data_IF_025002297370
#
_entry.id   IF_025002297370
#
_cell.length_a   1.000
_cell.length_b   1.000
_cell.length_c   1.000
_cell.angle_alpha   90.00
_cell.angle_beta   90.00
_cell.angle_gamma   90.00
#
_symmetry.space_group_name_H-M   'P 1'
#
loop_
_entity.id
_entity.type
_entity.pdbx_description
1 polymer ?
#
# COMPACT_ATOMS: atom_id res chain seq x y z
N UNK A 1 -3.68 17.25 -9.31
CA UNK A 1 -4.86 18.38 -9.72
C UNK A 1 -5.28 18.50 -7.98
N UNK A 2 -6.34 19.72 -7.84
CA UNK A 2 -7.33 19.68 -6.82
C UNK A 2 -8.60 19.76 -7.28
N UNK A 3 -9.48 19.39 -6.80
CA UNK A 3 -10.84 19.76 -6.47
C UNK A 3 -11.03 20.75 -6.00
N UNK A 4 -12.61 21.34 -6.03
CA UNK A 4 -12.88 22.90 -5.95
C UNK A 4 -12.73 23.76 -4.88
N UNK A 5 -12.84 22.10 -3.71
CA UNK A 5 -12.55 22.29 -1.97
C UNK A 5 -10.98 22.32 -1.74
N UNK A 6 -10.11 22.58 -2.68
CA UNK A 6 -8.53 22.52 -2.32
C UNK A 6 -8.49 20.92 -1.54
N UNK A 7 -8.69 19.83 -2.27
CA UNK A 7 -8.72 18.38 -1.52
C UNK A 7 -8.10 17.77 -3.18
N UNK A 8 -6.58 17.28 -2.42
CA UNK A 8 -5.58 16.95 -3.74
C UNK A 8 -6.82 15.58 -4.16
N UNK A 9 -6.86 15.23 -5.24
CA UNK A 9 -7.17 14.15 -6.09
C UNK A 9 -6.25 13.41 -6.31
N UNK A 10 -6.62 11.95 -5.95
CA UNK A 10 -5.82 10.79 -6.04
C UNK A 10 -6.98 9.69 -6.72
N UNK A 11 -5.89 8.63 -7.11
CA UNK A 11 -6.19 7.15 -7.78
C UNK A 11 -7.33 6.93 -7.12
N UNK A 12 -8.18 6.17 -7.75
CA UNK A 12 -9.86 5.73 -6.76
C UNK A 12 -10.58 6.33 -6.19
N UNK A 13 -10.22 7.77 -6.12
CA UNK A 13 -11.35 8.80 -5.06
C UNK A 13 -12.88 8.43 -6.61
N UNK A 14 -13.86 8.23 -6.04
CA UNK A 14 -15.39 8.48 -6.70
C UNK A 14 -15.11 10.29 -6.30
N UNK A 15 -16.07 10.59 -7.71
CA UNK A 15 -16.06 11.97 -7.76
C UNK A 15 -17.21 12.06 -8.60
N UNK A 16 -18.44 13.40 -7.88
CA UNK A 16 -19.20 13.75 -8.83
C UNK A 16 -18.11 14.55 -9.95
N UNK A 17 -18.53 14.54 -11.19
CA UNK A 17 -17.88 14.67 -12.45
C UNK A 17 -18.53 16.22 -12.48
N UNK A 18 -19.74 16.32 -12.93
CA UNK A 18 -20.96 17.02 -13.05
C UNK A 18 -22.39 16.82 -12.56
N UNK A 19 -23.14 17.36 -12.59
CA UNK A 19 -24.55 17.34 -12.03
C UNK A 19 -25.06 16.33 -12.67
N UNK A 20 -25.51 15.43 -11.89
CA UNK A 20 -25.74 13.55 -11.91
C UNK A 20 -24.82 12.60 -12.95
N UNK A 21 -23.63 12.89 -13.01
CA UNK A 21 -22.77 12.36 -13.74
C UNK A 21 -21.28 12.22 -12.51
N UNK A 22 -21.40 10.32 -12.08
CA UNK A 22 -19.93 10.19 -11.22
C UNK A 22 -18.66 9.43 -12.00
N UNK A 23 -17.61 9.07 -11.06
CA UNK A 23 -16.66 8.73 -12.24
C UNK A 23 -15.44 8.22 -11.14
N UNK A 24 -14.67 7.44 -11.37
CA UNK A 24 -13.29 6.99 -10.60
C UNK A 24 -12.37 7.93 -11.33
N UNK A 25 -11.44 8.57 -10.37
CA UNK A 25 -9.65 8.59 -11.00
C UNK A 25 -9.44 7.41 -10.99
N UNK A 26 -8.83 7.31 -12.12
CA UNK A 26 -7.61 6.14 -12.80
C UNK A 26 -6.71 6.38 -12.85
N UNK A 27 -6.10 7.68 -12.65
CA UNK A 27 -4.74 8.31 -12.87
C UNK A 27 -4.62 9.67 -12.30
N UNK A 28 -3.21 9.94 -11.92
CA UNK A 28 -2.96 11.51 -11.60
C UNK A 28 -1.07 11.40 -12.06
N UNK A 29 -1.38 12.56 -12.89
CA UNK A 29 0.19 13.04 -13.98
C UNK A 29 0.64 13.94 -12.71
N UNK A 30 0.14 14.80 -11.85
CA UNK A 30 0.28 15.21 -10.83
C UNK A 30 0.99 14.51 -9.78
N UNK A 31 0.43 13.67 -9.83
CA UNK A 31 1.53 12.73 -8.35
C UNK A 31 2.11 11.49 -8.86
N UNK A 32 1.87 11.13 -9.99
CA UNK A 32 3.14 10.07 -11.02
C UNK A 32 2.26 9.15 -10.33
N UNK A 33 0.92 8.79 -10.02
CA UNK A 33 0.05 7.40 -9.95
C UNK A 33 -1.03 7.13 -11.40
N UNK A 34 -0.92 5.75 -10.98
CA UNK A 34 -1.60 4.88 -12.51
C UNK A 34 -1.92 3.87 -11.82
N UNK A 35 -3.48 3.80 -12.40
CA UNK A 35 -3.87 1.69 -12.08
C UNK A 35 -3.21 0.90 -13.08
N UNK A 36 -3.70 0.03 -12.88
CA UNK A 36 -2.69 -1.16 -14.03
C UNK A 36 -3.53 -1.03 -15.15
N UNK A 37 -4.87 -0.79 -15.16
CA UNK A 37 -5.54 -1.04 -16.32
C UNK A 37 -5.40 0.77 -16.97
N UNK A 38 -4.64 1.25 -16.90
CA UNK A 38 -4.50 2.42 -17.16
C UNK A 38 -2.89 3.02 -17.10
N UNK A 39 -2.26 2.51 -17.37
CA UNK A 39 -0.88 2.80 -17.23
C UNK A 39 0.11 4.21 -17.12
N UNK A 40 1.29 3.82 -17.00
CA UNK A 40 1.64 5.27 -17.13
C UNK A 40 2.16 5.35 -19.06
N UNK A 41 2.93 4.09 -19.48
CA UNK A 41 3.05 4.10 -20.51
C UNK A 41 1.59 4.26 -21.69
N UNK A 42 0.55 4.64 -21.28
CA UNK A 42 -0.45 5.06 -22.26
C UNK A 42 -1.07 7.07 -21.86
N UNK A 43 -0.54 6.86 -20.34
CA UNK A 43 -1.48 7.96 -20.21
C UNK A 43 -0.33 9.33 -20.05
N UNK A 44 1.09 8.89 -19.78
CA UNK A 44 1.84 9.41 -18.83
C UNK A 44 2.17 11.17 -19.84
N UNK A 45 2.16 10.42 -21.55
CA UNK A 45 2.55 11.74 -22.08
C UNK A 45 1.92 13.15 -22.12
N UNK A 46 -0.05 13.07 -21.43
CA UNK A 46 -0.45 14.30 -20.70
C UNK A 46 0.09 15.07 -20.03
N UNK A 47 1.19 14.74 -18.96
CA UNK A 47 1.90 15.59 -18.71
C UNK A 47 1.87 16.04 -16.68
N UNK A 48 0.05 16.23 -16.87
CA UNK A 48 -0.44 16.86 -15.70
C UNK A 48 -1.72 16.64 -15.76
N UNK A 49 -2.51 16.73 -14.50
CA UNK A 49 -3.90 16.55 -14.49
C UNK A 49 -4.31 15.28 -13.96
N UNK A 50 -5.26 14.49 -13.78
CA UNK A 50 -5.96 13.86 -13.62
C UNK A 50 -6.86 13.23 -15.01
N UNK A 51 -6.82 11.46 -15.23
CA UNK A 51 -7.79 10.79 -15.84
C UNK A 51 -8.83 10.19 -15.22
N UNK A 52 -10.46 10.83 -15.50
CA UNK A 52 -11.57 10.59 -14.56
C UNK A 52 -12.20 8.84 -15.75
N UNK A 53 -12.32 8.14 -15.35
CA UNK A 53 -14.10 6.92 -15.87
C UNK A 53 -14.99 7.50 -15.92
N UNK A 54 -15.69 8.35 -16.52
CA UNK A 54 -16.92 8.72 -16.44
C UNK A 54 -18.11 7.72 -16.53
N UNK A 55 -19.23 7.27 -15.41
CA UNK A 55 -20.07 6.20 -15.90
C UNK A 55 -20.78 6.70 -17.25
N UNK A 56 -21.01 8.09 -17.65
CA UNK A 56 -21.78 8.79 -19.05
C UNK A 56 -20.86 8.59 -20.06
N UNK A 57 -19.82 9.02 -19.87
CA UNK A 57 -18.81 9.51 -20.59
C UNK A 57 -17.48 9.04 -20.90
N UNK A 58 -17.30 8.18 -20.65
CA UNK A 58 -15.75 7.05 -20.43
C UNK A 58 -15.04 7.69 -20.52
N UNK A 59 -13.39 7.89 -20.91
CA UNK A 59 -12.45 8.07 -19.65
C UNK A 59 -12.45 9.61 -20.30
N UNK A 60 -11.94 10.82 -19.17
CA UNK A 60 -11.35 12.01 -19.97
C UNK A 60 -10.50 12.39 -18.87
N UNK A 61 -10.14 13.43 -19.73
CA UNK A 61 -8.42 14.09 -18.99
C UNK A 61 -8.97 15.85 -18.69
N UNK A 62 -9.10 15.50 -17.08
CA UNK A 62 -9.16 16.92 -16.58
C UNK A 62 -7.80 17.43 -15.67
N UNK A 63 -7.67 19.02 -16.58
CA UNK A 63 -6.06 19.45 -16.58
C UNK A 63 -6.47 20.23 -15.27
N UNK A 64 -7.71 20.84 -15.17
CA UNK A 64 -8.41 22.18 -14.15
C UNK A 64 -10.07 21.44 -13.52
N UNK A 65 -9.92 21.56 -12.22
CA UNK A 65 -11.75 20.89 -11.62
C UNK A 65 -12.69 21.36 -12.49
N UNK A 66 -13.58 20.85 -12.84
CA UNK A 66 -15.02 21.10 -13.30
C UNK A 66 -15.21 22.20 -12.24
N UNK A 67 -16.24 23.09 -12.27
CA UNK A 67 -16.79 23.92 -10.32
C UNK A 67 -17.71 23.25 -9.76
N UNK A 68 -18.33 21.85 -10.31
CA UNK A 68 -19.37 21.22 -9.47
C UNK A 68 -18.61 19.89 -9.61
N UNK A 69 -17.11 19.67 -9.61
CA UNK A 69 -16.41 18.72 -9.24
C UNK A 69 -16.25 18.40 -7.71
N UNK A 70 -16.40 17.27 -7.06
CA UNK A 70 -16.86 17.18 -5.47
C UNK A 70 -16.20 15.55 -5.29
N UNK A 71 -15.76 15.16 -4.50
CA UNK A 71 -15.40 14.44 -3.71
C UNK A 71 -16.26 13.72 -3.15
N UNK A 72 -17.27 12.33 -3.61
CA UNK A 72 -17.73 11.50 -2.70
C UNK A 72 -16.87 10.43 -1.80
N UNK A 73 -16.79 9.33 -2.25
CA UNK A 73 -16.02 8.93 -1.21
C UNK A 73 -14.54 8.60 -1.46
N UNK A 74 -13.68 8.72 -0.87
CA UNK A 74 -12.13 8.30 -0.88
C UNK A 74 -11.67 6.56 -0.97
N UNK A 75 -11.31 6.41 -1.84
CA UNK A 75 -10.95 4.38 -1.56
C UNK A 75 -10.31 4.46 -0.76
N UNK A 76 -10.58 4.13 1.21
CA UNK A 76 -10.00 4.31 1.70
C UNK A 76 -8.83 3.28 1.35
N UNK A 77 -7.52 4.53 1.93
CA UNK A 77 -6.32 3.81 0.70
C UNK A 77 -5.97 2.95 1.28
N UNK A 78 -4.92 2.18 0.13
CA UNK A 78 -4.65 0.69 0.12
C UNK A 78 -4.41 0.26 0.99
N UNK A 79 -5.13 -0.28 2.61
CA UNK A 79 -4.38 -0.81 3.10
C UNK A 79 -3.43 -1.46 2.95
N UNK A 80 -2.31 -1.10 2.75
CA UNK A 80 -1.12 -1.61 2.80
C UNK A 80 -0.57 -2.77 3.71
N UNK A 81 -0.91 -3.88 3.65
CA UNK A 81 -0.40 -4.35 5.10
C UNK A 81 0.92 -4.74 4.93
N UNK A 82 2.01 -4.34 5.81
CA UNK A 82 3.23 -3.95 5.77
C UNK A 82 3.38 -5.55 6.61
N UNK A 83 4.67 -6.16 6.37
CA UNK A 83 5.51 -6.85 7.11
C UNK A 83 6.29 -6.38 7.94
N UNK A 84 6.16 -6.65 9.56
CA UNK A 84 6.66 -6.19 10.61
C UNK A 84 7.71 -7.26 11.20
N UNK A 85 8.80 -7.17 11.58
CA UNK A 85 9.37 -7.89 12.62
C UNK A 85 9.66 -7.43 14.10
N UNK A 86 9.13 -7.91 15.02
CA UNK A 86 9.15 -7.09 16.21
C UNK A 86 9.86 -8.53 16.58
N UNK A 87 10.54 -7.79 18.23
CA UNK A 87 11.63 -8.47 19.16
C UNK A 87 11.07 -7.87 20.49
N UNK A 88 11.28 -9.17 21.51
CA UNK A 88 10.80 -9.23 22.33
C UNK A 88 11.94 -9.49 23.60
N UNK A 89 12.04 -9.23 24.40
CA UNK A 89 13.29 -9.23 25.42
C UNK A 89 13.16 -10.24 26.55
N UNK A 90 14.07 -11.38 25.67
CA UNK A 90 13.09 -12.75 27.12
C UNK A 90 13.09 -12.91 28.30
N UNK A 91 13.83 -11.80 29.12
CA UNK A 91 13.64 -11.63 30.29
C UNK A 91 12.54 -10.83 30.69
N UNK A 92 11.97 -9.77 30.05
CA UNK A 92 10.87 -9.29 30.58
C UNK A 92 9.63 -9.29 30.12
N UNK A 93 9.87 -9.92 29.14
CA UNK A 93 8.93 -9.99 28.00
C UNK A 93 8.15 -8.54 27.16
N UNK A 94 8.98 -7.61 27.54
CA UNK A 94 8.95 -6.58 26.55
C UNK A 94 9.20 -6.24 25.62
N UNK A 95 8.28 -5.48 24.84
CA UNK A 95 8.91 -5.13 23.39
C UNK A 95 9.72 -4.39 23.01
N UNK A 96 11.31 -5.16 22.61
CA UNK A 96 12.34 -3.63 22.96
C UNK A 96 12.48 -3.28 21.70
N UNK A 97 12.07 -3.97 20.48
CA UNK A 97 11.91 -3.07 19.23
C UNK A 97 10.91 -3.75 18.02
N UNK A 98 11.21 -3.09 17.22
CA UNK A 98 10.72 -3.50 15.68
C UNK A 98 10.99 -2.53 14.37
N UNK A 99 11.17 -3.81 13.38
CA UNK A 99 11.44 -2.78 12.06
C UNK A 99 10.17 -3.45 11.00
N UNK A 100 9.69 -2.32 10.18
CA UNK A 100 9.48 -2.29 8.99
C UNK A 100 9.70 -2.98 7.90
N UNK A 101 9.42 -4.43 7.34
CA UNK A 101 9.89 -5.06 6.37
C UNK A 101 9.32 -4.44 4.81
N UNK A 102 9.68 -3.22 4.42
CA UNK A 102 9.66 -2.82 2.81
C UNK A 102 9.33 -3.39 1.96
N UNK A 103 8.89 -3.59 0.75
CA UNK A 103 9.47 -4.58 -0.40
C UNK A 103 8.62 -5.68 0.27
N UNK A 104 8.98 -6.16 1.32
CA UNK A 104 8.30 -8.00 1.61
C UNK A 104 7.06 -8.57 1.01
N UNK A 105 7.13 -8.98 0.08
CA UNK A 105 5.84 -9.84 -0.26
C UNK A 105 5.12 -11.20 0.30
N UNK A 106 4.00 -11.51 0.43
CA UNK A 106 3.53 -12.69 0.81
C UNK A 106 4.21 -13.97 0.40
N UNK A 107 4.18 -14.10 -1.04
CA UNK A 107 5.13 -15.12 -1.49
C UNK A 107 6.27 -15.63 -0.75
N UNK A 108 6.79 -14.60 -0.76
CA UNK A 108 8.38 -14.44 0.39
C UNK A 108 8.22 -15.05 1.60
N UNK A 109 7.03 -14.49 2.37
CA UNK A 109 7.16 -14.85 3.59
C UNK A 109 6.72 -16.16 3.72
N UNK A 110 5.62 -16.68 2.55
CA UNK A 110 5.07 -18.40 2.29
C UNK A 110 7.04 -19.01 2.24
N UNK A 111 7.80 -18.53 1.50
CA UNK A 111 8.75 -19.42 1.26
C UNK A 111 9.43 -19.72 2.40
N UNK A 112 9.99 -18.32 3.37
CA UNK A 112 10.64 -17.95 4.80
C UNK A 112 10.00 -19.48 5.77
N UNK A 113 8.33 -19.12 5.37
CA UNK A 113 8.02 -19.94 6.81
C UNK A 113 7.25 -21.25 6.64
N UNK A 114 7.94 -22.27 5.23
CA UNK A 114 7.59 -22.79 5.08
C UNK A 114 6.20 -23.47 4.68
N UNK A 115 4.97 -22.36 4.23
CA UNK A 115 3.42 -22.26 4.30
C UNK A 115 3.12 -22.30 2.68
N UNK A 116 2.02 -23.57 2.44
CA UNK A 116 1.37 -23.45 1.47
C UNK A 116 0.63 -22.17 0.86
N UNK A 117 0.25 -22.18 0.05
CA UNK A 117 -0.54 -20.64 -0.86
C UNK A 117 -2.11 -20.62 0.16
N UNK A 118 -2.50 -21.89 0.54
CA UNK A 118 -3.91 -22.04 1.09
C UNK A 118 -4.03 -21.83 2.83
N UNK A 119 -2.56 -21.92 3.32
CA UNK A 119 -2.34 -20.86 4.42
C UNK A 119 -3.08 -19.26 4.54
N UNK A 120 -3.40 -19.06 5.60
CA UNK A 120 -3.53 -17.47 6.04
C UNK A 120 -2.26 -17.09 6.54
N UNK A 121 -1.71 -15.99 6.39
CA UNK A 121 -0.78 -15.18 7.24
C UNK A 121 -1.16 -14.30 7.95
N UNK A 122 -2.66 -14.48 8.35
CA UNK A 122 -2.85 -13.62 9.83
C UNK A 122 -2.17 -14.40 10.68
N UNK A 123 -1.30 -13.04 11.40
CA UNK A 123 -1.04 -13.56 13.10
C UNK A 123 0.35 -13.07 13.23
N UNK A 124 1.16 -13.42 14.06
CA UNK A 124 2.59 -13.30 14.15
C UNK A 124 2.91 -14.87 14.29
N UNK A 125 4.05 -14.70 13.27
CA UNK A 125 4.82 -15.84 13.37
C UNK A 125 6.68 -15.60 14.38
N UNK A 126 6.67 -16.78 15.42
CA UNK A 126 8.08 -16.60 15.70
C UNK A 126 9.20 -17.24 14.98
N UNK A 127 10.12 -16.62 14.94
CA UNK A 127 11.07 -16.39 13.78
C UNK A 127 12.40 -17.48 15.09
N UNK A 128 12.71 -18.65 14.46
CA UNK A 128 14.23 -19.09 14.66
C UNK A 128 15.50 -18.72 13.87
N UNK A 129 16.71 -19.02 14.26
CA UNK A 129 17.95 -18.72 13.58
C UNK A 129 17.71 -19.05 11.68
N UNK A 130 17.05 -20.29 11.50
CA UNK A 130 17.22 -21.00 10.03
C UNK A 130 15.88 -20.36 9.40
N UNK A 131 14.96 -20.11 10.12
CA UNK A 131 13.49 -18.95 9.41
C UNK A 131 14.13 -17.41 9.23
N UNK A 132 15.32 -16.74 10.21
CA UNK A 132 16.05 -15.53 10.20
C UNK A 132 16.62 -15.41 8.66
N UNK A 133 17.31 -16.30 8.73
CA UNK A 133 18.46 -16.73 7.87
C UNK A 133 17.63 -16.35 6.36
N UNK A 134 16.52 -17.10 6.14
CA UNK A 134 15.69 -17.21 4.93
C UNK A 134 14.71 -15.48 4.80
N UNK A 135 14.64 -15.31 5.82
CA UNK A 135 14.21 -13.88 5.68
C UNK A 135 15.55 -12.98 5.34
N UNK A 136 16.16 -12.85 5.96
CA UNK A 136 17.79 -12.07 5.67
C UNK A 136 17.56 -12.25 3.79
N UNK A 137 17.79 -13.29 3.53
CA UNK A 137 18.07 -13.60 2.23
C UNK A 137 16.84 -12.92 0.92
N UNK A 138 15.48 -12.65 1.44
CA UNK A 138 14.66 -12.22 0.39
C UNK A 138 14.20 -10.37 0.87
N UNK A 139 14.57 -10.00 1.89
CA UNK A 139 14.46 -8.61 2.63
C UNK A 139 15.25 -8.22 2.73
N UNK A 140 16.16 -6.71 3.22
CA UNK A 140 17.26 -6.17 3.42
C UNK A 140 16.31 -5.73 5.17
N UNK A 141 17.23 -6.21 6.04
CA UNK A 141 16.69 -6.28 7.39
C UNK A 141 18.51 -5.66 7.90
N UNK A 142 17.95 -4.29 8.78
CA UNK A 142 19.06 -3.48 9.49
C UNK A 142 19.06 -3.93 10.58
N UNK A 143 18.17 -4.86 11.52
CA UNK A 143 18.27 -5.65 12.68
C UNK A 143 19.37 -7.05 13.02
N UNK A 144 20.53 -6.90 13.31
CA UNK A 144 21.19 -7.96 13.86
C UNK A 144 20.53 -9.11 14.77
N UNK A 145 20.36 -9.93 14.56
CA UNK A 145 19.48 -11.18 15.16
C UNK A 145 20.64 -11.60 16.58
N UNK A 146 19.59 -11.63 17.99
CA UNK A 146 20.52 -11.96 19.07
C UNK A 146 19.29 -12.66 19.81
N UNK A 147 19.23 -13.66 19.77
CA UNK A 147 18.41 -15.17 20.09
C UNK A 147 18.06 -15.26 21.73
N UNK A 148 19.56 -14.94 22.37
CA UNK A 148 19.96 -15.47 23.28
C UNK A 148 19.28 -14.22 24.53
N UNK A 149 19.67 -13.10 23.68
CA UNK A 149 18.37 -12.37 24.11
C UNK A 149 17.16 -11.75 23.91
N UNK A 150 16.65 -11.88 22.69
CA UNK A 150 15.44 -11.49 22.29
C UNK A 150 14.38 -12.98 21.70
N UNK A 151 13.20 -13.01 21.27
CA UNK A 151 12.79 -13.42 20.76
C UNK A 151 11.76 -12.57 19.61
N UNK A 152 12.21 -13.62 18.40
CA UNK A 152 12.06 -12.02 17.24
C UNK A 152 10.42 -13.29 16.61
N UNK A 153 9.72 -11.73 16.46
CA UNK A 153 8.39 -12.58 15.73
C UNK A 153 7.95 -11.73 13.99
N UNK A 154 7.49 -12.29 13.25
CA UNK A 154 7.25 -11.78 11.68
C UNK A 154 5.55 -11.63 11.88
N UNK A 155 5.08 -10.49 11.47
CA UNK A 155 3.66 -10.29 11.61
C UNK A 155 3.20 -9.33 10.37
N UNK A 156 2.00 -9.57 9.97
CA UNK A 156 1.43 -8.35 9.10
C UNK A 156 0.27 -7.42 9.70
N UNK A 157 1.16 -6.08 9.72
CA UNK A 157 0.11 -4.85 10.19
C UNK A 157 -0.38 -3.87 9.15
N UNK A 158 -1.88 -3.89 8.89
CA UNK A 158 -2.78 -3.06 8.19
C UNK A 158 -2.58 -1.44 8.21
N UNK A 159 -1.24 -1.06 7.90
CA UNK A 159 -1.45 0.39 8.09
C UNK A 159 -2.27 1.41 7.03
N UNK A 160 -3.01 2.31 7.65
CA UNK A 160 -3.22 3.45 6.88
C UNK A 160 -2.16 4.27 6.38
N UNK A 161 -2.02 4.24 4.68
CA UNK A 161 -0.44 5.57 4.72
C UNK A 161 -1.66 6.75 4.78
N UNK A 162 -0.96 7.66 4.85
CA UNK A 162 -1.00 8.75 4.68
C UNK A 162 -1.33 9.58 3.25
#
# INVERSE_FOLDING_TARGET
MKYPDGTLARIGDKIVVWEGNEGVVVCSMDTDEYSEEYPKKNFGYLGRGIMVLSEKAGLIHYVTPEEEMRLLERRAGERQAVWHLEWYDRQTERLAGDEELRGLADANVRRVLDRPTSDDLAGMFELNAGLSERLIGVVEIKTSFDFDRYDYFLGKVSKVLP
#
